data_IF_134621337178
#
_entry.id   IF_134621337178
#
_cell.length_a   1.000
_cell.length_b   1.000
_cell.length_c   1.000
_cell.angle_alpha   90.00
_cell.angle_beta   90.00
_cell.angle_gamma   90.00
#
_symmetry.space_group_name_H-M   'P 1'
#
loop_
_entity.id
_entity.type
_entity.pdbx_description
1 polymer ?
#
# COMPACT_ATOMS: atom_id res chain seq x y z
N UNK A 1 16.42 24.12 9.82
CA UNK A 1 14.75 25.08 10.10
C UNK A 1 13.74 23.60 10.38
N UNK A 2 12.76 24.23 10.98
CA UNK A 2 12.13 23.49 11.54
C UNK A 2 10.88 23.22 10.55
N UNK A 3 10.21 22.33 10.33
CA UNK A 3 9.25 22.14 9.23
C UNK A 3 7.41 22.41 10.14
N UNK A 4 7.43 21.79 11.56
CA UNK A 4 6.58 22.47 12.31
C UNK A 4 7.08 23.00 13.81
N UNK A 5 7.06 24.00 14.28
CA UNK A 5 7.30 24.72 15.34
C UNK A 5 7.46 24.16 16.41
N UNK A 6 8.37 23.21 16.87
CA UNK A 6 8.45 22.09 18.67
C UNK A 6 7.86 21.12 18.19
N UNK A 7 7.09 20.59 17.60
CA UNK A 7 6.44 19.32 16.38
C UNK A 7 7.53 18.70 15.33
N UNK A 8 8.10 19.11 14.76
CA UNK A 8 8.72 18.77 13.27
C UNK A 8 10.25 19.55 13.01
N UNK A 9 11.51 19.22 14.56
CA UNK A 9 11.72 18.07 15.39
C UNK A 9 10.63 18.72 16.73
N UNK A 10 10.54 17.61 17.38
CA UNK A 10 9.47 17.60 18.69
C UNK A 10 10.43 18.00 19.79
N UNK A 11 9.60 19.10 20.49
CA UNK A 11 10.06 19.05 22.14
C UNK A 11 9.88 17.88 22.56
N UNK A 12 11.11 18.08 23.84
CA UNK A 12 10.80 16.72 24.41
C UNK A 12 9.17 16.22 25.35
N UNK A 13 8.06 17.11 25.14
CA UNK A 13 6.90 17.18 25.93
C UNK A 13 6.08 17.03 24.86
N UNK A 14 6.38 17.53 23.51
CA UNK A 14 5.93 17.10 22.47
C UNK A 14 6.01 16.04 21.85
N UNK A 15 6.70 15.24 21.91
CA UNK A 15 7.23 13.64 21.19
C UNK A 15 6.69 13.07 22.39
N UNK A 16 6.91 13.43 23.82
CA UNK A 16 5.94 12.69 24.93
C UNK A 16 4.54 12.46 24.72
N UNK A 17 3.83 13.34 24.25
CA UNK A 17 2.43 13.43 23.74
C UNK A 17 2.67 12.67 22.35
N UNK A 18 3.22 12.84 21.52
CA UNK A 18 2.96 12.01 20.35
C UNK A 18 3.29 10.00 20.24
N UNK A 19 3.86 9.95 21.42
CA UNK A 19 4.71 8.42 21.65
C UNK A 19 3.11 8.06 22.73
N UNK A 20 3.20 8.61 23.63
CA UNK A 20 1.57 8.33 23.84
C UNK A 20 0.49 8.53 23.72
N UNK A 21 -0.01 9.40 22.47
CA UNK A 21 -1.32 9.05 21.58
C UNK A 21 -0.79 7.74 20.89
N UNK A 22 0.56 7.57 20.20
CA UNK A 22 0.73 6.35 18.87
C UNK A 22 0.71 4.73 19.70
N UNK A 23 0.62 5.10 21.25
CA UNK A 23 0.52 3.76 22.29
C UNK A 23 -0.72 3.25 21.94
N UNK A 24 -1.86 4.12 21.37
CA UNK A 24 -2.98 3.59 21.30
C UNK A 24 -3.56 3.11 20.10
N UNK A 25 -2.49 3.26 18.83
CA UNK A 25 -2.66 3.14 17.32
C UNK A 25 -3.52 1.51 17.16
N UNK A 26 -3.12 0.38 18.46
CA UNK A 26 -3.38 -0.56 18.23
C UNK A 26 -5.06 -1.05 18.25
N UNK A 27 -5.61 0.19 18.65
CA UNK A 27 -7.01 -0.12 19.05
C UNK A 27 -7.63 0.79 17.82
N UNK A 28 -6.75 1.41 16.93
CA UNK A 28 -7.30 1.61 15.39
C UNK A 28 -7.13 0.99 14.52
N UNK A 29 -6.25 0.08 15.03
CA UNK A 29 -6.17 -1.89 14.02
C UNK A 29 -7.22 -2.88 14.26
N UNK A 30 -7.87 -3.03 15.73
CA UNK A 30 -8.71 -3.28 15.89
C UNK A 30 -9.92 -3.28 15.59
N UNK A 31 -10.69 -2.15 15.17
CA UNK A 31 -11.25 -1.48 14.37
C UNK A 31 -11.19 -1.29 13.28
N UNK A 32 -10.29 -1.51 12.57
CA UNK A 32 -10.50 -1.70 11.28
C UNK A 32 -10.56 -3.11 11.03
N UNK A 33 -10.32 -3.98 11.88
CA UNK A 33 -10.96 -5.43 11.75
C UNK A 33 -12.12 -6.05 11.64
N UNK A 34 -13.15 -5.15 12.28
CA UNK A 34 -14.03 -4.77 11.37
C UNK A 34 -14.91 -5.00 10.55
N UNK A 35 -14.16 -4.20 9.99
CA UNK A 35 -14.23 -4.18 7.75
C UNK A 35 -13.33 -4.68 6.77
N UNK A 36 -14.14 -5.71 5.94
CA UNK A 36 -13.30 -5.75 4.52
C UNK A 36 -12.54 -4.63 3.72
N UNK A 37 -12.95 -3.03 4.21
CA UNK A 37 -12.53 -1.97 3.04
C UNK A 37 -11.19 -1.57 3.37
N UNK A 38 -10.71 -2.16 2.67
CA UNK A 38 -9.16 -1.72 2.02
C UNK A 38 -8.80 -1.74 0.33
N UNK A 39 -8.63 -0.54 0.68
CA UNK A 39 -9.05 0.01 -0.88
C UNK A 39 -7.46 -0.50 -1.76
N UNK A 40 -6.91 -1.67 -1.34
CA UNK A 40 -5.49 -1.63 -2.19
C UNK A 40 -5.26 -3.30 -2.59
N UNK A 41 -4.62 -3.86 -3.38
CA UNK A 41 -3.96 -4.92 -3.41
C UNK A 41 -5.03 -5.97 -4.49
N UNK A 42 -5.32 -6.75 -3.24
CA UNK A 42 -6.65 -7.67 -3.62
C UNK A 42 -7.89 -7.42 -4.01
N UNK A 43 -8.26 -6.23 -2.28
CA UNK A 43 -8.91 -5.48 -2.44
C UNK A 43 -9.27 -3.97 -3.00
N UNK A 44 -8.54 -3.74 -3.99
CA UNK A 44 -8.12 -2.79 -4.71
C UNK A 44 -9.80 -2.81 -5.34
N UNK A 45 -10.83 -1.63 -5.12
CA UNK A 45 -11.68 -0.90 -6.08
C UNK A 45 -11.46 0.04 -7.21
N UNK A 46 -12.03 0.20 -8.24
CA UNK A 46 -12.46 1.12 -9.04
C UNK A 46 -12.50 2.45 -8.28
N UNK A 47 -11.97 3.63 -8.85
CA UNK A 47 -12.21 4.42 -8.54
C UNK A 47 -11.56 5.01 -9.17
N UNK A 48 -11.62 6.85 -10.25
CA UNK A 48 -11.00 7.72 -10.68
C UNK A 48 -9.71 8.62 -9.65
N UNK A 49 -9.73 8.45 -8.03
CA UNK A 49 -8.96 9.03 -7.29
C UNK A 49 -7.78 7.86 -7.51
N UNK A 50 -7.75 6.68 -8.41
CA UNK A 50 -6.68 5.97 -7.62
C UNK A 50 -5.33 6.04 -8.08
N UNK A 51 -4.03 5.76 -7.47
CA UNK A 51 -2.75 6.35 -7.81
C UNK A 51 -2.15 4.72 -8.00
N UNK A 52 -1.36 5.08 -9.44
CA UNK A 52 -0.45 3.75 -9.64
C UNK A 52 -0.12 2.69 -8.72
N UNK A 53 -0.09 1.59 -8.76
CA UNK A 53 0.30 0.73 -7.27
C UNK A 53 1.72 1.20 -6.84
N UNK A 54 2.56 0.93 -7.96
CA UNK A 54 4.02 1.00 -7.22
C UNK A 54 4.36 2.81 -6.84
N UNK A 55 3.92 3.58 -7.49
CA UNK A 55 3.94 4.84 -7.29
C UNK A 55 2.95 5.38 -5.70
N UNK A 56 2.03 4.91 -5.86
CA UNK A 56 1.31 5.04 -4.44
C UNK A 56 2.35 4.51 -3.20
N UNK A 57 2.65 3.75 -3.23
CA UNK A 57 3.38 2.66 -2.21
C UNK A 57 4.84 3.09 -2.18
N UNK A 58 5.35 3.61 -2.86
CA UNK A 58 6.99 4.77 -2.82
C UNK A 58 6.22 5.79 -2.00
N UNK A 59 5.07 6.57 -2.55
CA UNK A 59 4.35 7.67 -1.64
C UNK A 59 3.98 7.38 -0.81
N UNK A 60 3.88 6.40 0.01
CA UNK A 60 2.91 6.44 1.09
C UNK A 60 4.51 5.28 2.20
N UNK A 61 5.13 4.54 1.71
CA UNK A 61 6.45 4.38 2.76
C UNK A 61 7.19 5.00 2.61
N UNK A 62 7.75 5.70 1.59
CA UNK A 62 9.40 6.63 1.68
C UNK A 62 9.07 7.76 2.74
N UNK A 63 8.11 8.35 3.48
CA UNK A 63 7.97 9.83 4.59
C UNK A 63 8.40 9.27 5.90
N UNK A 64 8.54 7.75 5.83
CA UNK A 64 8.85 6.99 7.62
C UNK A 64 10.17 7.42 7.51
N UNK A 65 11.43 6.70 6.72
CA UNK A 65 12.55 6.80 6.64
C UNK A 65 13.00 8.53 6.82
N UNK A 66 12.18 9.28 5.89
CA UNK A 66 12.77 10.51 5.65
C UNK A 66 13.29 11.44 7.47
N UNK A 67 11.34 11.32 7.94
CA UNK A 67 10.85 12.05 8.84
C UNK A 67 12.02 11.43 10.08
N UNK A 68 12.27 10.05 10.44
CA UNK A 68 12.75 9.56 11.19
C UNK A 68 14.44 10.04 11.20
N UNK A 69 15.09 10.00 9.97
CA UNK A 69 16.45 10.80 9.73
C UNK A 69 16.28 12.40 10.11
N UNK A 70 15.16 13.48 9.52
CA UNK A 70 14.62 14.79 9.67
C UNK A 70 14.50 14.87 11.20
N UNK A 71 14.14 13.58 12.03
CA UNK A 71 13.81 14.28 13.13
C UNK A 71 15.22 13.63 14.27
N UNK A 72 15.89 12.77 13.83
CA UNK A 72 17.45 12.32 14.64
C UNK A 72 18.22 13.88 13.97
N UNK A 73 18.21 14.43 13.04
CA UNK A 73 18.87 15.61 12.82
C UNK A 73 18.88 16.94 13.69
N UNK A 74 17.53 16.81 13.40
CA UNK A 74 16.49 18.36 13.63
C UNK A 74 16.97 18.67 15.24
N UNK A 75 16.75 17.50 16.35
CA UNK A 75 17.43 17.11 17.62
C UNK A 75 18.78 17.26 17.71
N UNK A 76 19.92 17.46 16.83
CA UNK A 76 21.32 17.62 17.12
C UNK A 76 21.74 19.03 17.95
N UNK A 77 20.65 19.85 17.25
CA UNK A 77 21.00 21.37 18.27
C UNK A 77 20.35 21.62 19.19
N UNK A 78 20.21 20.54 19.81
CA UNK A 78 19.53 20.37 21.26
C UNK A 78 19.47 19.79 22.25
N UNK A 79 20.14 17.95 21.99
CA UNK A 79 20.17 17.17 22.44
C UNK A 79 21.87 16.94 22.25
N UNK A 80 22.60 16.20 23.38
CA UNK A 80 23.87 15.39 23.35
C UNK A 80 23.75 14.16 22.17
N UNK A 81 25.09 13.90 21.25
CA UNK A 81 25.09 12.86 20.88
C UNK A 81 24.60 11.56 21.16
N UNK A 82 23.42 10.97 20.13
CA UNK A 82 23.53 9.54 20.66
C UNK A 82 24.35 8.47 20.96
N UNK A 83 24.42 7.28 21.21
CA UNK A 83 24.85 6.43 21.73
C UNK A 83 25.11 5.61 20.30
N UNK A 84 26.09 5.48 19.70
CA UNK A 84 26.25 4.55 18.38
C UNK A 84 25.17 2.91 18.38
N UNK A 85 25.05 2.54 19.59
CA UNK A 85 23.90 1.48 19.33
C UNK A 85 22.66 2.09 18.58
N UNK A 86 22.35 3.21 19.05
CA UNK A 86 21.15 4.28 18.44
C UNK A 86 21.39 4.71 17.09
N UNK A 87 22.43 4.89 16.87
CA UNK A 87 22.88 5.14 15.16
C UNK A 87 22.47 3.37 14.41
N UNK A 88 22.91 2.61 14.57
CA UNK A 88 23.08 1.33 14.11
C UNK A 88 21.74 1.15 14.00
N UNK A 89 20.49 0.92 15.27
CA UNK A 89 19.16 0.77 14.78
C UNK A 89 18.61 1.78 14.48
N UNK A 90 19.23 2.99 13.80
CA UNK A 90 18.43 4.21 12.86
C UNK A 90 18.86 3.38 11.50
N UNK A 91 19.81 3.14 11.46
CA UNK A 91 20.35 2.42 10.41
C UNK A 91 19.76 1.23 9.43
N UNK A 92 19.65 0.27 10.45
CA UNK A 92 18.80 -0.95 9.78
C UNK A 92 16.87 -0.61 9.54
N UNK A 93 16.71 0.41 10.59
CA UNK A 93 14.74 0.76 9.56
C UNK A 93 15.40 1.51 8.62
N UNK A 94 16.22 2.58 8.16
CA UNK A 94 16.41 3.01 7.09
C UNK A 94 16.77 2.06 6.07
N UNK A 95 17.34 1.32 6.08
CA UNK A 95 17.86 -0.32 5.05
C UNK A 95 16.30 -0.89 5.15
N UNK A 96 16.38 -1.76 6.07
CA UNK A 96 14.26 -2.08 6.14
C UNK A 96 13.48 -0.89 4.70
N UNK A 97 13.01 0.35 5.24
CA UNK A 97 12.99 0.80 4.65
C UNK A 97 12.82 1.89 3.10
N UNK A 98 14.53 1.28 2.93
CA UNK A 98 15.15 1.34 1.39
C UNK A 98 14.49 0.00 0.50
N UNK A 99 14.73 -0.62 1.24
CA UNK A 99 14.10 -2.10 1.21
C UNK A 99 12.13 -2.29 0.58
N UNK A 100 11.49 -1.20 1.65
CA UNK A 100 10.40 -1.23 1.66
C UNK A 100 9.34 -0.56 0.44
N UNK A 101 9.97 0.85 0.62
CA UNK A 101 9.90 1.95 -0.12
C UNK A 101 10.16 2.44 -1.41
N UNK A 102 11.25 1.44 -1.78
CA UNK A 102 11.95 1.69 -3.18
C UNK A 102 11.90 0.30 -3.70
N UNK A 103 12.84 -0.28 -3.65
CA UNK A 103 13.12 -1.76 -3.95
C UNK A 103 11.94 -2.60 -4.04
N UNK A 104 11.24 -2.90 -3.45
CA UNK A 104 9.96 -3.77 -3.30
C UNK A 104 8.82 -3.26 -4.48
N UNK A 105 8.44 -2.49 -4.61
CA UNK A 105 7.70 -1.70 -5.26
C UNK A 105 8.34 -1.71 -7.17
N UNK A 106 10.09 -1.38 -7.16
CA UNK A 106 10.40 -1.85 -8.52
C UNK A 106 10.41 -3.03 -8.64
N UNK A 107 10.98 -4.07 -8.09
CA UNK A 107 10.91 -5.18 -7.94
C UNK A 107 9.81 -6.25 -8.35
N UNK A 108 8.31 -5.61 -7.88
CA UNK A 108 7.16 -6.24 -8.06
C UNK A 108 6.75 -6.08 -9.52
N UNK A 109 6.49 -7.21 -10.69
CA UNK A 109 6.22 -7.30 -12.17
C UNK A 109 4.83 -6.01 -12.38
N UNK A 110 3.78 -6.51 -10.90
CA UNK A 110 2.77 -5.41 -10.94
C UNK A 110 1.99 -5.49 -9.28
N UNK A 111 1.47 -4.20 -9.35
CA UNK A 111 0.54 -3.67 -8.27
C UNK A 111 -0.43 -3.23 -8.64
N UNK A 112 -2.10 -3.73 -7.69
CA UNK A 112 -2.84 -3.14 -7.84
C UNK A 112 -3.11 -1.81 -7.57
N UNK A 113 -3.79 -0.62 -8.47
CA UNK A 113 -3.93 0.52 -8.43
C UNK A 113 -4.40 0.86 -6.72
N UNK A 114 -3.99 1.95 -6.21
CA UNK A 114 -4.13 2.32 -4.21
C UNK A 114 -5.00 3.49 -4.06
N UNK A 115 -6.02 3.48 -3.75
CA UNK A 115 -6.56 4.91 -3.53
C UNK A 115 -6.10 5.78 -2.14
N UNK A 116 -6.34 7.00 -2.61
CA UNK A 116 -5.85 7.64 -1.52
C UNK A 116 -5.65 8.04 0.02
N UNK A 117 -7.30 7.30 0.23
CA UNK A 117 -6.95 7.07 1.85
C UNK A 117 -6.57 6.07 2.36
N UNK A 118 -5.65 5.25 1.74
CA UNK A 118 -4.69 4.23 2.14
C UNK A 118 -3.48 5.07 2.50
N UNK A 119 -3.06 6.19 1.26
CA UNK A 119 -1.80 6.61 1.58
C UNK A 119 -1.91 7.91 2.58
N UNK A 120 -2.93 8.57 2.92
CA UNK A 120 -3.34 9.69 3.98
C UNK A 120 -3.30 8.82 5.47
N UNK A 121 -3.72 7.40 5.62
CA UNK A 121 -3.55 6.60 6.71
C UNK A 121 -2.38 5.90 7.02
N UNK A 122 -1.57 5.90 5.85
CA UNK A 122 0.14 5.93 5.89
C UNK A 122 0.92 7.23 6.10
N UNK A 123 0.58 8.27 5.85
CA UNK A 123 1.42 8.62 6.22
C UNK A 123 1.27 9.53 7.93
N UNK A 124 -0.09 9.19 8.65
CA UNK A 124 -0.41 9.33 9.78
C UNK A 124 0.20 8.83 10.58
N UNK A 125 -0.06 7.30 9.94
CA UNK A 125 1.16 6.28 10.56
C UNK A 125 2.43 6.56 10.79
N UNK A 126 2.99 6.55 9.55
CA UNK A 126 4.44 6.87 9.21
C UNK A 126 4.83 8.02 10.41
N UNK A 127 4.07 9.93 10.22
CA UNK A 127 4.53 10.44 11.03
C UNK A 127 4.31 10.09 12.49
N UNK A 128 3.73 9.32 13.04
CA UNK A 128 3.94 8.88 14.76
C UNK A 128 4.64 7.84 14.76
N UNK A 129 4.83 7.00 13.69
CA UNK A 129 6.02 6.14 14.11
C UNK A 129 7.45 6.66 13.97
N UNK A 130 7.82 7.00 12.44
CA UNK A 130 8.95 7.70 12.23
C UNK A 130 9.68 8.54 13.77
N UNK A 131 8.68 9.63 13.67
CA UNK A 131 8.77 10.57 15.26
C UNK A 131 9.26 10.01 16.53
N UNK A 132 8.33 8.82 16.53
CA UNK A 132 8.48 8.17 17.53
C UNK A 132 9.65 7.98 18.35
N UNK A 133 9.90 7.02 16.99
CA UNK A 133 11.36 6.26 17.03
C UNK A 133 12.67 6.98 16.82
N UNK A 134 12.63 8.48 16.12
CA UNK A 134 13.36 9.09 15.67
C UNK A 134 13.94 10.27 17.14
N UNK A 135 13.18 10.40 17.74
CA UNK A 135 12.81 11.11 18.77
C UNK A 135 13.86 10.02 20.10
N UNK A 136 13.43 8.93 19.96
CA UNK A 136 13.65 8.24 21.42
C UNK A 136 15.26 7.76 20.63
N UNK A 137 15.25 7.57 19.34
CA UNK A 137 16.96 7.08 18.93
C UNK A 137 18.34 8.89 18.63
N UNK A 138 17.22 9.17 18.96
CA UNK A 138 18.35 10.26 19.14
C UNK A 138 18.89 11.14 20.45
N UNK A 139 18.01 10.36 21.19
CA UNK A 139 17.96 10.62 23.20
C UNK A 139 16.95 11.11 23.84
N UNK A 140 16.00 11.37 23.33
CA UNK A 140 14.99 11.58 23.93
C UNK A 140 14.11 10.65 24.72
N UNK A 141 14.51 9.69 24.44
CA UNK A 141 14.46 7.89 25.67
C UNK A 141 15.03 7.31 26.25
N UNK A 142 14.68 6.55 26.41
CA UNK A 142 15.82 5.90 28.02
C UNK A 142 17.07 5.10 27.18
N UNK A 143 18.12 4.77 27.52
CA UNK A 143 18.85 4.01 26.60
C UNK A 143 18.61 2.60 26.44
N UNK A 144 19.03 2.07 25.47
CA UNK A 144 18.84 0.58 25.09
C UNK A 144 19.48 -0.30 24.53
N UNK A 145 20.82 0.49 25.63
CA UNK A 145 22.28 -0.29 25.12
C UNK A 145 22.21 -1.78 25.62
N UNK A 146 21.52 -2.53 26.56
CA UNK A 146 21.46 -4.35 27.06
C UNK A 146 20.86 -5.00 25.99
N UNK A 147 19.74 -4.67 25.21
CA UNK A 147 19.40 -5.92 24.14
C UNK A 147 19.68 -5.84 22.81
N UNK A 148 20.40 -4.74 22.25
CA UNK A 148 20.88 -4.66 20.66
C UNK A 148 21.22 -6.37 20.32
N UNK A 149 22.01 -6.61 20.68
CA UNK A 149 22.55 -8.25 20.78
C UNK A 149 21.55 -9.15 20.27
N UNK A 150 20.58 -9.34 21.00
CA UNK A 150 19.61 -10.33 20.56
C UNK A 150 18.44 -9.77 19.58
N UNK A 151 18.10 -8.64 19.43
CA UNK A 151 17.27 -7.71 18.31
C UNK A 151 18.03 -7.81 17.08
N UNK A 152 19.41 -7.60 17.10
CA UNK A 152 20.11 -7.49 15.56
C UNK A 152 19.56 -8.74 15.05
N UNK A 153 20.48 -9.65 15.52
CA UNK A 153 19.68 -11.30 15.01
C UNK A 153 18.53 -11.73 14.61
N UNK A 154 17.11 -11.05 15.36
CA UNK A 154 16.12 -11.34 15.12
C UNK A 154 15.77 -10.65 13.69
N UNK A 155 15.92 -9.34 14.26
CA UNK A 155 15.57 -8.31 13.13
C UNK A 155 16.46 -8.86 11.76
N UNK A 156 17.40 -9.35 11.29
CA UNK A 156 18.13 -10.00 10.27
C UNK A 156 17.38 -10.79 9.85
N UNK A 157 16.77 -12.19 10.56
CA UNK A 157 16.18 -13.27 10.31
C UNK A 157 14.83 -12.67 10.10
N UNK A 158 14.01 -11.65 10.21
CA UNK A 158 12.54 -11.36 10.30
C UNK A 158 12.84 -10.73 8.76
N UNK A 159 13.81 -9.90 8.38
CA UNK A 159 14.24 -8.60 6.92
C UNK A 159 14.12 -9.87 6.17
N UNK A 160 14.85 -10.91 6.13
CA UNK A 160 15.53 -12.07 5.25
C UNK A 160 14.30 -12.76 4.87
N UNK A 161 13.23 -13.24 5.58
CA UNK A 161 12.55 -13.76 5.77
C UNK A 161 11.35 -12.79 4.90
N UNK A 162 11.27 -11.52 5.02
CA UNK A 162 10.55 -10.82 4.50
C UNK A 162 10.78 -10.78 2.97
N UNK A 163 12.34 -10.44 2.81
CA UNK A 163 12.67 -10.21 1.21
C UNK A 163 12.26 -11.60 0.43
N UNK A 164 12.63 -12.82 1.17
CA UNK A 164 12.31 -14.17 0.70
C UNK A 164 10.92 -14.68 0.34
N UNK A 165 10.07 -14.13 0.85
CA UNK A 165 8.50 -14.32 0.92
C UNK A 165 8.06 -13.08 -0.11
N UNK A 166 8.61 -11.91 0.04
CA UNK A 166 8.04 -11.48 -1.48
C UNK A 166 8.82 -11.77 -3.15
N UNK A 167 9.63 -12.29 -2.92
CA UNK A 167 10.72 -13.06 -3.96
C UNK A 167 9.73 -14.03 -4.71
N UNK A 168 9.34 -15.07 -3.57
CA UNK A 168 8.10 -16.18 -4.05
C UNK A 168 6.64 -15.23 -4.61
N UNK A 169 6.31 -14.47 -3.91
CA UNK A 169 5.33 -13.96 -4.37
C UNK A 169 5.36 -13.30 -5.81
N UNK A 170 6.58 -12.57 -6.05
CA UNK A 170 7.27 -12.10 -7.40
C UNK A 170 6.66 -13.30 -8.69
N UNK A 171 8.07 -14.36 -8.04
CA UNK A 171 7.56 -15.87 -9.03
C UNK A 171 6.34 -15.83 -9.31
N UNK A 172 5.63 -16.31 -8.29
CA UNK A 172 3.96 -16.54 -8.86
C UNK A 172 3.32 -15.26 -9.84
N UNK A 173 3.53 -13.89 -9.61
CA UNK A 173 3.69 -13.04 -10.27
C UNK A 173 3.78 -13.08 -11.90
N UNK A 174 5.15 -12.74 -12.33
CA UNK A 174 5.97 -13.85 -13.52
C UNK A 174 5.55 -15.04 -14.23
N UNK A 175 5.02 -15.91 -13.23
CA UNK A 175 4.32 -16.99 -14.02
C UNK A 175 3.52 -16.85 -14.23
N UNK A 176 2.31 -16.28 -13.68
CA UNK A 176 1.00 -15.74 -14.06
C UNK A 176 0.78 -14.98 -15.08
N UNK A 177 1.74 -13.98 -15.24
CA UNK A 177 1.97 -13.00 -16.65
C UNK A 177 2.84 -14.09 -17.37
N UNK A 178 3.18 -14.74 -17.43
CA UNK A 178 3.71 -15.59 -18.65
C UNK A 178 2.73 -16.60 -19.37
N UNK A 179 1.82 -17.22 -18.26
CA UNK A 179 0.88 -17.69 -19.21
C UNK A 179 -0.38 -17.50 -19.38
N UNK A 180 -0.15 -17.21 -20.99
CA UNK A 180 -1.08 -17.00 -21.61
C UNK A 180 -2.28 -18.17 -22.05
N UNK A 181 -2.43 -18.84 -20.62
CA UNK A 181 -3.53 -19.58 -20.24
C UNK A 181 -5.13 -19.14 -21.36
N UNK A 182 -5.67 -19.53 -22.17
CA UNK A 182 -6.96 -19.41 -22.40
C UNK A 182 -7.76 -19.28 -21.11
N UNK A 183 -8.28 -17.85 -20.90
CA UNK A 183 -9.49 -17.84 -19.52
C UNK A 183 -9.80 -18.65 -19.39
N UNK A 184 -9.67 -20.02 -18.39
CA UNK A 184 -10.40 -20.41 -17.65
C UNK A 184 -11.71 -20.64 -18.29
N UNK A 185 -12.20 -21.64 -19.67
CA UNK A 185 -13.42 -21.65 -20.14
C UNK A 185 -14.13 -22.33 -19.25
N UNK A 186 -15.08 -20.88 -19.19
CA UNK A 186 -16.51 -21.54 -18.16
C UNK A 186 -17.00 -22.39 -18.72
N UNK A 187 -17.30 -23.49 -18.04
CA UNK A 187 -17.72 -24.60 -18.28
C UNK A 187 -19.38 -24.06 -18.88
N UNK A 188 -19.52 -23.94 -20.10
CA UNK A 188 -20.99 -24.28 -21.11
C UNK A 188 -21.08 -25.48 -21.08
N UNK A 189 -21.69 -25.50 -20.16
CA UNK A 189 -22.93 -26.25 -20.47
C UNK A 189 -24.26 -26.02 -21.42
N UNK A 190 -23.72 -26.67 -22.36
CA UNK A 190 -24.83 -26.39 -23.66
C UNK A 190 -25.86 -27.09 -23.28
N UNK A 191 -27.20 -26.71 -22.72
CA UNK A 191 -28.22 -27.56 -22.79
C UNK A 191 -28.62 -26.92 -24.32
N UNK A 192 -29.27 -28.58 -25.01
CA UNK A 192 -29.50 -28.45 -26.35
C UNK A 192 -31.12 -27.79 -26.34
N UNK A 193 -31.19 -26.49 -26.36
CA UNK A 193 -32.46 -26.61 -27.06
C UNK A 193 -32.66 -26.72 -28.26
N UNK A 194 -34.28 -27.52 -27.89
CA UNK A 194 -34.62 -28.23 -29.05
C UNK A 194 -35.45 -27.40 -29.90
N UNK A 195 -34.79 -25.97 -30.48
CA UNK A 195 -36.08 -25.69 -31.92
C UNK A 195 -34.63 -24.73 -32.01
N UNK A 196 -34.73 -24.92 -33.91
CA UNK A 196 -33.53 -24.20 -34.11
C UNK A 196 -33.68 -22.69 -34.76
N UNK A 197 -32.66 -21.77 -34.25
CA UNK A 197 -33.08 -20.26 -34.27
C UNK A 197 -31.66 -19.66 -34.23
N UNK A 198 -30.18 -19.42 -34.49
CA UNK A 198 -29.82 -18.79 -34.29
C UNK A 198 -29.70 -17.73 -33.90
N UNK A 199 -29.29 -16.78 -32.47
CA UNK A 199 -29.20 -16.14 -32.38
C UNK A 199 -28.28 -15.38 -31.28
N UNK A 200 -26.88 -14.85 -31.62
CA UNK A 200 -25.76 -13.86 -31.12
C UNK A 200 -26.13 -12.95 -30.17
N UNK A 201 -25.91 -13.39 -28.87
CA UNK A 201 -26.46 -11.65 -27.98
C UNK A 201 -25.23 -11.19 -27.50
N UNK A 202 -24.60 -10.19 -28.39
CA UNK A 202 -23.21 -9.73 -27.61
C UNK A 202 -23.58 -8.74 -26.03
N UNK A 203 -22.71 -8.93 -25.45
CA UNK A 203 -23.19 -8.49 -24.62
C UNK A 203 -22.41 -6.42 -24.20
N UNK A 204 -23.06 -5.30 -23.91
CA UNK A 204 -22.94 -4.19 -23.59
C UNK A 204 -21.90 -4.00 -22.96
N UNK A 205 -21.24 -2.40 -22.24
CA UNK A 205 -22.16 -1.49 -22.27
C UNK A 205 -21.58 -0.59 -20.91
N UNK A 206 -20.42 0.15 -21.42
CA UNK A 206 -19.60 0.59 -20.16
C UNK A 206 -19.70 2.24 -20.28
N UNK A 207 -19.36 2.73 -18.96
CA UNK A 207 -18.78 3.98 -19.10
C UNK A 207 -17.45 4.32 -18.57
N UNK A 208 -17.08 4.96 -19.80
CA UNK A 208 -15.56 5.45 -18.83
C UNK A 208 -15.90 7.01 -17.53
N UNK A 209 -15.48 6.83 -16.71
CA UNK A 209 -15.93 7.34 -15.58
C UNK A 209 -15.04 8.94 -15.90
N UNK A 210 -15.52 9.77 -16.78
CA UNK A 210 -14.97 10.96 -17.77
C UNK A 210 -15.46 12.14 -16.24
N UNK A 211 -14.62 12.68 -15.63
CA UNK A 211 -15.04 14.10 -14.93
C UNK A 211 -15.13 15.29 -15.40
N UNK A 212 -15.86 16.07 -15.81
CA UNK A 212 -15.42 17.61 -16.38
C UNK A 212 -15.97 17.82 -17.60
N UNK A 213 -16.29 18.74 -18.42
CA UNK A 213 -17.29 19.75 -17.64
C UNK A 213 -17.44 21.28 -18.07
N UNK A 214 -18.60 21.75 -18.58
CA UNK A 214 -18.48 23.35 -19.05
C UNK A 214 -18.13 23.65 -20.19
N UNK A 215 -19.40 23.75 -21.04
CA UNK A 215 -19.54 24.99 -22.33
C UNK A 215 -17.82 25.12 -23.33
N UNK A 216 -18.46 25.30 -24.39
CA UNK A 216 -18.74 26.56 -25.46
C UNK A 216 -19.22 25.50 -26.80
N UNK A 217 -19.68 26.80 -27.51
CA UNK A 217 -20.57 26.47 -29.01
C UNK A 217 -19.31 26.91 -30.19
N UNK A 218 -19.19 26.30 -30.98
CA UNK A 218 -18.52 27.04 -32.16
C UNK A 218 -19.11 25.36 -32.78
N UNK A 219 -19.09 25.59 -34.51
CA UNK A 219 -19.76 25.51 -35.52
C UNK A 219 -18.30 25.41 -36.66
N UNK A 220 -18.31 23.76 -37.19
CA UNK A 220 -16.73 23.68 -38.03
C UNK A 220 -16.87 21.94 -38.49
N UNK A 221 -16.78 22.40 -39.90
CA UNK A 221 -17.23 21.15 -40.03
C UNK A 221 -15.56 20.06 -40.32
N UNK A 222 -15.56 18.82 -40.00
CA UNK A 222 -14.90 17.61 -41.28
C UNK A 222 -14.59 16.39 -40.40
N UNK A 223 -15.15 15.15 -41.07
CA UNK A 223 -14.72 13.85 -40.47
C UNK A 223 -13.59 13.53 -39.43
N UNK A 224 -14.04 12.80 -38.09
CA UNK A 224 -12.88 11.70 -37.86
C UNK A 224 -14.33 11.05 -36.55
N UNK A 225 -14.26 9.67 -37.12
CA UNK A 225 -14.73 8.97 -36.25
C UNK A 225 -14.23 8.22 -35.03
N UNK A 226 -14.77 8.50 -33.93
CA UNK A 226 -14.16 8.16 -32.62
C UNK A 226 -14.67 6.83 -31.97
N UNK A 227 -14.30 5.61 -32.47
CA UNK A 227 -14.71 4.30 -31.90
C UNK A 227 -14.50 4.26 -30.44
N UNK A 228 -15.76 4.49 -29.39
CA UNK A 228 -15.50 4.09 -28.02
C UNK A 228 -16.42 2.71 -27.71
N UNK A 229 -15.62 1.64 -27.00
CA UNK A 229 -15.82 0.15 -26.68
C UNK A 229 -16.52 0.05 -25.51
N UNK A 230 -17.92 -0.06 -25.56
CA UNK A 230 -18.60 -0.55 -24.10
C UNK A 230 -17.82 -2.28 -23.31
N UNK A 231 -18.67 -2.19 -22.22
CA UNK A 231 -18.66 -3.68 -21.10
C UNK A 231 -19.85 -3.07 -19.93
N UNK A 232 -20.47 -3.85 -19.77
CA UNK A 232 -21.66 -3.70 -19.32
C UNK A 232 -21.96 -3.94 -17.47
N UNK A 233 -21.81 -3.38 -16.92
CA UNK A 233 -22.31 -3.88 -14.92
C UNK A 233 -23.79 -4.84 -15.41
N UNK A 234 -23.61 -5.82 -14.52
CA UNK A 234 -24.50 -6.77 -13.91
C UNK A 234 -24.51 -7.45 -12.49
N UNK A 235 -25.14 -6.63 -11.84
CA UNK A 235 -25.18 -7.01 -10.42
C UNK A 235 -25.93 -8.60 -10.07
N UNK A 236 -25.05 -9.35 -9.39
CA UNK A 236 -25.18 -10.48 -8.76
C UNK A 236 -25.29 -10.77 -7.42
N UNK A 237 -26.21 -11.95 -6.64
CA UNK A 237 -26.37 -11.70 -5.13
C UNK A 237 -25.59 -12.73 -4.79
N UNK A 238 -25.53 -12.95 -3.29
CA UNK A 238 -24.64 -13.37 -2.69
C UNK A 238 -25.14 -15.02 -2.90
N UNK A 239 -24.02 -15.88 -3.40
CA UNK A 239 -23.96 -17.70 -3.10
C UNK A 239 -23.06 -17.92 -2.18
N UNK A 240 -23.48 -18.69 -1.09
CA UNK A 240 -22.67 -19.11 -0.09
C UNK A 240 -21.99 -20.58 -0.81
N UNK A 241 -20.77 -20.05 -0.83
CA UNK A 241 -19.54 -22.08 -1.24
C UNK A 241 -18.70 -22.06 0.01
N UNK A 242 -19.18 -23.37 0.62
CA UNK A 242 -18.22 -24.20 1.83
C UNK A 242 -17.18 -24.31 1.43
N UNK A 243 -16.37 -24.25 2.65
CA UNK A 243 -15.31 -24.57 2.83
C UNK A 243 -14.57 -26.18 2.83
N UNK A 244 -13.99 -26.54 2.00
CA UNK A 244 -13.77 -27.85 1.71
C UNK A 244 -12.13 -27.58 1.08
N UNK A 245 -11.16 -28.43 1.23
CA UNK A 245 -9.82 -28.50 0.57
C UNK A 245 -8.85 -27.77 0.67
N UNK A 246 -7.87 -27.47 2.18
CA UNK A 246 -6.64 -27.36 2.42
C UNK A 246 -6.15 -27.99 3.63
N UNK A 247 -5.91 -29.17 2.63
CA UNK A 247 -4.95 -30.49 3.10
C UNK A 247 -4.08 -31.15 2.10
N UNK A 248 -3.37 -30.81 2.00
CA UNK A 248 -2.06 -31.81 1.27
C UNK A 248 -0.90 -30.94 0.28
N UNK A 249 0.19 -31.54 1.03
CA UNK A 249 1.80 -31.04 0.71
C UNK A 249 2.31 -29.65 1.26
#
# INVERSE_FOLDING_TARGET
MSLLQDWVPPSPGNWSLIVTTFTYFPVITAVQWLTAYYPMGKTSTTSCLNIPGKLAWVLMELPAPLLLVYTMTGLRATIPAPPKENLILAGIYVTHYVYRALLAPVLNPSMSPIHPIVILGAWVFNFFNAISLGGHLAGLGPTLTTRLALGLPIWALGFAGTITHDEILRRGRRAASKSDAPAKSADTHTVPDGHGGEKTRGAAGKELCCCGGGDDVAEGDSDEEVVCREVSGGGGEMGSATWAGINQI
#
